data_IF_466242319161
#
_entry.id   IF_466242319161
#
_cell.length_a   1.000
_cell.length_b   1.000
_cell.length_c   1.000
_cell.angle_alpha   90.00
_cell.angle_beta   90.00
_cell.angle_gamma   90.00
#
_symmetry.space_group_name_H-M   'P 1'
#
loop_
_entity.id
_entity.type
_entity.pdbx_description
1 polymer ?
#
# COMPACT_ATOMS: atom_id res chain seq x y z
N UNK A 1 -24.68 -11.81 15.39
CA UNK A 1 -24.50 -11.69 13.74
C UNK A 1 -23.32 -11.48 13.46
N UNK A 2 -22.84 -12.23 12.44
CA UNK A 2 -21.44 -12.17 11.82
C UNK A 2 -21.38 -11.16 10.94
N UNK A 3 -20.68 -9.63 10.73
CA UNK A 3 -21.06 -9.22 9.77
C UNK A 3 -20.13 -9.91 8.29
N UNK A 4 -21.07 -10.00 7.65
CA UNK A 4 -20.52 -10.88 6.55
C UNK A 4 -20.22 -10.10 5.02
N UNK A 5 -20.01 -8.52 5.58
CA UNK A 5 -20.70 -7.60 4.62
C UNK A 5 -19.52 -6.22 4.54
N UNK A 6 -18.24 -6.63 5.47
CA UNK A 6 -17.01 -5.79 4.88
C UNK A 6 -16.27 -6.18 3.95
N UNK A 7 -16.56 -5.67 3.07
CA UNK A 7 -15.64 -5.37 1.29
C UNK A 7 -14.43 -4.98 1.98
N UNK A 8 -13.10 -5.98 2.36
CA UNK A 8 -11.99 -5.56 2.40
C UNK A 8 -11.32 -4.49 1.74
N UNK A 9 -10.61 -3.06 2.04
CA UNK A 9 -9.59 -2.54 1.42
C UNK A 9 -8.57 -2.12 2.02
N UNK A 10 -7.22 -2.03 1.63
CA UNK A 10 -6.38 -1.61 1.93
C UNK A 10 -5.98 -0.24 2.08
N UNK A 11 -6.80 0.48 1.15
CA UNK A 11 -6.97 2.41 0.59
C UNK A 11 -7.30 2.97 1.44
N UNK A 12 -7.63 3.58 2.10
CA UNK A 12 -7.87 4.89 2.64
C UNK A 12 -8.99 5.81 2.10
N UNK A 13 -8.82 5.77 0.43
CA UNK A 13 -9.53 6.97 -0.18
C UNK A 13 -10.36 5.59 -0.64
N UNK A 14 -10.26 4.18 -0.83
CA UNK A 14 -11.38 3.01 -1.20
C UNK A 14 -12.91 3.42 0.54
N UNK A 15 -12.09 3.45 1.63
CA UNK A 15 -12.82 3.66 2.62
C UNK A 15 -13.44 4.55 2.73
N UNK A 16 -12.93 5.79 2.18
CA UNK A 16 -13.58 7.19 1.80
C UNK A 16 -14.87 7.22 0.88
N UNK A 17 -14.67 6.47 -0.24
CA UNK A 17 -15.43 6.55 -1.11
C UNK A 17 -17.27 5.33 -0.86
N UNK A 18 -17.08 4.78 0.12
CA UNK A 18 -18.21 4.03 0.68
C UNK A 18 -19.02 4.95 1.11
N UNK A 19 -18.57 6.22 1.46
CA UNK A 19 -19.30 7.23 2.50
C UNK A 19 -19.60 8.45 1.63
N UNK A 20 -20.79 8.75 0.72
CA UNK A 20 -21.44 10.08 -0.06
C UNK A 20 -21.50 10.76 0.59
N UNK A 21 -20.98 12.19 0.15
CA UNK A 21 -21.15 13.32 0.44
C UNK A 21 -21.40 13.73 1.57
N UNK A 22 -20.45 14.33 2.60
CA UNK A 22 -20.60 15.21 3.59
C UNK A 22 -19.83 16.01 3.82
N UNK A 23 -19.52 16.80 4.67
CA UNK A 23 -18.99 18.01 5.07
C UNK A 23 -17.88 17.60 5.90
N UNK A 24 -17.06 16.97 5.83
CA UNK A 24 -15.88 15.61 6.47
C UNK A 24 -14.60 16.65 7.51
N UNK A 25 -14.29 18.13 7.41
CA UNK A 25 -14.13 18.66 8.12
C UNK A 25 -14.61 18.28 10.03
N UNK A 26 -15.93 18.13 9.39
CA UNK A 26 -16.72 18.16 10.92
C UNK A 26 -16.71 16.47 11.52
N UNK A 27 -16.10 15.64 10.66
CA UNK A 27 -16.21 14.34 10.93
C UNK A 27 -14.91 13.25 11.00
N UNK A 28 -13.71 14.46 11.44
CA UNK A 28 -12.79 14.13 12.04
C UNK A 28 -11.78 13.46 11.00
N UNK A 29 -11.81 14.14 9.66
CA UNK A 29 -11.15 13.51 8.74
C UNK A 29 -11.14 14.78 8.17
N UNK A 30 -9.52 15.54 7.71
CA UNK A 30 -9.42 16.13 6.39
C UNK A 30 -8.69 15.74 5.17
N UNK A 31 -9.46 16.38 4.03
CA UNK A 31 -8.78 15.90 2.39
C UNK A 31 -8.86 17.30 1.72
N UNK A 32 -7.62 16.71 1.10
CA UNK A 32 -7.04 17.77 0.22
C UNK A 32 -6.51 16.94 -0.81
N UNK A 33 -7.01 17.54 -2.49
CA UNK A 33 -6.65 16.75 -3.49
C UNK A 33 -5.27 17.57 -4.67
N UNK A 34 -4.66 17.02 -4.54
CA UNK A 34 -3.68 18.13 -6.14
C UNK A 34 -3.35 17.30 -7.63
N UNK A 35 -3.57 17.96 -8.46
CA UNK A 35 -3.52 17.23 -9.99
C UNK A 35 -2.13 17.44 -10.27
N UNK A 36 -1.66 16.87 -10.86
CA UNK A 36 0.15 17.08 -11.62
C UNK A 36 -0.03 16.30 -12.69
N UNK A 37 0.50 16.55 -13.51
CA UNK A 37 0.45 16.27 -15.17
C UNK A 37 0.06 14.46 -15.42
N UNK A 38 0.46 13.42 -14.62
CA UNK A 38 0.48 12.25 -15.06
C UNK A 38 -0.74 11.77 -13.78
N UNK A 39 -1.47 12.37 -13.35
CA UNK A 39 -2.32 11.77 -11.94
C UNK A 39 -2.87 12.86 -10.90
N UNK A 40 -3.07 12.41 -9.61
CA UNK A 40 -3.42 12.87 -8.79
C UNK A 40 -3.22 12.45 -7.27
N UNK A 41 -2.59 13.55 -6.57
CA UNK A 41 -2.19 13.30 -5.13
C UNK A 41 -3.43 13.25 -4.15
N UNK A 42 -3.99 12.83 -3.56
CA UNK A 42 -5.14 12.86 -2.47
C UNK A 42 -4.53 12.69 -0.52
N UNK A 43 -4.41 13.82 0.53
CA UNK A 43 -4.21 13.36 1.15
C UNK A 43 -5.28 13.49 2.35
N UNK A 44 -5.33 12.29 3.03
CA UNK A 44 -6.09 11.93 3.91
C UNK A 44 -5.76 11.93 5.07
N UNK A 45 -6.24 13.08 6.05
CA UNK A 45 -5.94 13.27 7.24
C UNK A 45 -6.81 12.69 8.64
N UNK A 46 -6.71 11.73 9.26
CA UNK A 46 -7.40 11.13 9.81
C UNK A 46 -6.91 11.73 11.31
N UNK A 47 -7.66 12.95 12.03
CA UNK A 47 -7.46 13.65 13.27
C UNK A 47 -7.94 13.17 14.51
N UNK A 48 -8.90 12.11 14.36
CA UNK A 48 -9.40 11.38 15.95
C UNK A 48 -10.10 9.78 15.92
N UNK A 49 -10.67 9.85 17.24
CA UNK A 49 -11.21 8.43 17.11
C UNK A 49 -12.80 7.93 16.48
N UNK A 50 -13.50 9.56 16.44
CA UNK A 50 -14.45 9.61 15.15
C UNK A 50 -13.77 9.59 13.65
N UNK A 51 -13.05 9.79 13.23
CA UNK A 51 -12.45 9.79 11.71
C UNK A 51 -11.93 8.40 11.81
N UNK A 52 -11.44 7.60 13.03
CA UNK A 52 -10.31 6.45 12.53
C UNK A 52 -11.73 5.18 12.20
N UNK A 53 -12.68 5.63 13.11
CA UNK A 53 -14.37 4.72 13.49
C UNK A 53 -14.79 4.61 11.85
N UNK A 54 -14.93 5.82 11.56
CA UNK A 54 -15.53 6.15 10.25
C UNK A 54 -14.74 5.51 9.06
N UNK A 55 -13.44 5.82 8.88
CA UNK A 55 -12.71 4.87 7.91
C UNK A 55 -11.95 3.68 8.12
N UNK A 56 -12.24 2.89 9.46
CA UNK A 56 -11.69 1.61 9.66
C UNK A 56 -10.01 1.97 9.56
N UNK A 57 -9.21 2.85 10.20
CA UNK A 57 -8.06 3.27 9.68
C UNK A 57 -7.50 4.17 11.09
N UNK A 58 -6.40 3.75 11.90
CA UNK A 58 -5.84 4.88 13.18
C UNK A 58 -5.64 6.18 12.44
N UNK A 59 -5.66 7.28 13.54
CA UNK A 59 -5.51 8.31 13.29
C UNK A 59 -4.08 8.29 12.98
N UNK A 60 -3.75 9.46 11.82
CA UNK A 60 -2.46 9.59 10.88
C UNK A 60 -2.72 10.36 9.50
N UNK A 61 -1.62 10.17 8.76
CA UNK A 61 -1.83 10.65 7.81
C UNK A 61 -1.87 9.54 6.62
N UNK A 62 -2.61 10.06 5.57
CA UNK A 62 -2.48 8.82 3.85
C UNK A 62 -2.52 9.90 3.25
N UNK A 63 -1.74 9.30 2.25
CA UNK A 63 -1.31 9.89 1.03
C UNK A 63 -1.45 9.07 0.02
N UNK A 64 -2.59 9.05 -1.03
CA UNK A 64 -2.87 7.95 -2.37
C UNK A 64 -2.10 8.59 -3.50
N UNK A 65 -1.04 8.31 -4.18
CA UNK A 65 -0.68 8.54 -5.59
C UNK A 65 -1.50 8.08 -6.57
N UNK A 66 -2.87 8.36 -7.35
CA UNK A 66 -3.20 7.53 -8.39
C UNK A 66 -2.31 7.88 -9.83
N UNK A 67 -2.07 7.58 -10.30
CA UNK A 67 -1.56 7.18 -11.97
C UNK A 67 -1.88 6.60 -12.99
N UNK A 68 -2.90 6.56 -13.83
CA UNK A 68 -3.62 5.63 -14.48
C UNK A 68 -2.70 5.05 -15.62
N UNK A 69 -1.99 5.79 -15.76
CA UNK A 69 -0.93 5.50 -17.15
C UNK A 69 -0.11 4.52 -16.26
N UNK A 70 0.49 4.02 -15.19
CA UNK A 70 1.72 3.40 -14.81
C UNK A 70 1.38 2.03 -15.28
N UNK A 71 0.55 1.58 -15.32
CA UNK A 71 0.08 -0.03 -16.37
C UNK A 71 0.72 0.27 -17.70
N UNK A 72 1.18 1.68 -18.15
CA UNK A 72 1.89 1.60 -19.57
C UNK A 72 3.21 1.91 -19.34
N UNK A 73 4.17 1.38 -20.67
CA UNK A 73 5.54 1.45 -20.33
C UNK A 73 5.83 3.09 -20.49
N UNK A 74 5.32 4.01 -19.97
CA UNK A 74 5.66 5.28 -19.89
C UNK A 74 7.54 5.80 -19.05
N UNK A 75 8.19 6.03 -19.37
CA UNK A 75 9.20 6.24 -18.65
C UNK A 75 9.13 7.42 -17.75
N UNK A 76 8.87 8.79 -18.35
CA UNK A 76 8.57 9.66 -18.04
C UNK A 76 7.88 10.27 -16.84
N UNK A 77 6.29 9.21 -17.00
CA UNK A 77 5.31 9.10 -16.30
C UNK A 77 6.52 9.02 -14.86
N UNK A 78 6.82 7.13 -14.86
CA UNK A 78 7.28 6.96 -14.03
C UNK A 78 7.85 8.11 -13.01
N UNK A 79 9.11 8.34 -13.53
CA UNK A 79 9.93 9.35 -12.67
C UNK A 79 9.32 10.57 -12.40
N UNK A 80 8.28 11.51 -12.86
CA UNK A 80 6.86 11.81 -12.11
C UNK A 80 6.41 11.43 -10.93
N UNK A 81 6.29 9.95 -10.98
CA UNK A 81 5.64 9.46 -9.85
C UNK A 81 6.39 9.18 -8.90
N UNK A 82 7.62 8.97 -9.16
CA UNK A 82 8.77 8.76 -8.25
C UNK A 82 8.82 10.00 -7.52
N UNK A 83 9.03 11.38 -8.16
CA UNK A 83 9.42 12.92 -7.96
C UNK A 83 8.29 13.32 -6.81
N UNK A 84 7.14 12.84 -7.03
CA UNK A 84 5.65 12.63 -5.80
C UNK A 84 6.33 12.13 -5.03
N UNK A 85 6.30 11.07 -4.92
CA UNK A 85 6.49 9.85 -3.80
C UNK A 85 7.86 10.94 -3.03
N UNK A 86 8.61 10.97 -3.80
CA UNK A 86 9.94 11.58 -2.81
C UNK A 86 9.73 12.75 -2.15
N UNK A 87 9.17 13.51 -2.41
CA UNK A 87 8.41 14.66 -1.93
C UNK A 87 7.36 14.66 -0.87
N UNK A 88 6.48 13.89 -0.82
CA UNK A 88 5.20 13.38 0.39
C UNK A 88 6.49 12.37 1.17
N UNK A 89 7.14 11.70 0.72
CA UNK A 89 7.94 10.75 1.64
C UNK A 89 8.55 11.80 2.63
N UNK A 90 9.73 13.02 1.76
CA UNK A 90 10.44 14.09 2.84
C UNK A 90 9.26 14.60 3.96
N UNK A 91 8.17 14.71 3.57
CA UNK A 91 7.26 15.99 4.37
C UNK A 91 6.88 14.76 5.75
N UNK A 92 6.71 13.77 5.55
CA UNK A 92 6.45 12.75 6.42
C UNK A 92 7.49 11.78 7.02
N UNK A 93 8.98 11.99 6.65
CA UNK A 93 10.40 11.50 7.41
C UNK A 93 10.58 12.51 8.37
N UNK A 94 11.02 11.75 10.22
CA UNK A 94 11.73 13.14 10.91
C UNK A 94 12.98 13.43 9.94
N UNK A 95 13.43 15.12 10.33
CA UNK A 95 14.65 15.44 10.23
C UNK A 95 15.79 14.88 10.32
N UNK A 96 16.43 14.61 9.38
CA UNK A 96 17.98 13.68 9.32
C UNK A 96 19.56 14.61 8.85
N UNK A 97 19.85 14.02 9.84
CA UNK A 97 21.48 14.33 9.73
C UNK A 97 22.04 13.29 9.26
N UNK A 98 23.56 13.37 8.86
CA UNK A 98 24.41 12.51 8.60
C UNK A 98 24.51 11.23 9.73
N UNK A 99 23.64 11.48 11.05
CA UNK A 99 24.23 10.76 11.89
C UNK A 99 22.83 9.46 11.78
N UNK A 100 22.02 9.96 11.29
CA UNK A 100 20.39 9.51 10.99
C UNK A 100 20.42 8.20 10.09
N UNK A 101 19.84 7.03 10.91
CA UNK A 101 20.17 6.03 9.35
C UNK A 101 18.42 5.88 9.63
N UNK A 102 18.30 5.48 8.43
CA UNK A 102 17.05 4.96 7.77
C UNK A 102 16.44 3.81 7.75
N UNK A 103 15.51 3.07 7.97
CA UNK A 103 15.99 1.46 7.69
C UNK A 103 14.72 1.38 6.60
N UNK A 104 15.07 0.60 5.79
CA UNK A 104 13.75 0.46 4.55
C UNK A 104 13.83 -1.49 4.81
N UNK A 105 12.38 -1.52 4.64
CA UNK A 105 11.85 -2.97 5.18
C UNK A 105 11.38 -3.48 3.88
N UNK A 106 11.58 -4.46 3.11
CA UNK A 106 10.82 -5.08 2.21
C UNK A 106 9.74 -5.94 2.58
N UNK A 107 8.90 -6.18 2.68
CA UNK A 107 7.80 -7.10 2.93
C UNK A 107 7.52 -7.63 2.32
N UNK A 108 6.97 -8.98 2.47
CA UNK A 108 6.12 -9.79 1.57
C UNK A 108 6.93 -10.84 1.03
N UNK A 109 6.36 -12.13 0.06
CA UNK A 109 6.94 -13.27 -0.34
C UNK A 109 7.55 -12.94 -1.93
N UNK A 110 8.92 -13.57 -2.33
CA UNK A 110 9.22 -13.95 -2.90
C UNK A 110 8.74 -14.35 -4.05
N UNK A 111 8.42 -15.85 -3.63
CA UNK A 111 7.64 -16.91 -4.58
C UNK A 111 6.43 -16.51 -4.68
N UNK A 112 5.77 -15.53 -4.19
CA UNK A 112 4.23 -15.28 -4.76
C UNK A 112 4.18 -13.68 -5.82
N UNK A 113 4.53 -13.55 -6.37
CA UNK A 113 4.28 -12.54 -7.78
C UNK A 113 3.52 -11.48 -7.34
N UNK A 114 2.68 -11.48 -6.44
CA UNK A 114 1.51 -10.28 -6.19
C UNK A 114 1.98 -9.49 -4.65
N UNK A 115 2.86 -10.80 -4.13
CA UNK A 115 3.38 -10.17 -2.84
C UNK A 115 5.10 -9.81 -2.78
N UNK A 116 5.58 -9.79 -4.55
CA UNK A 116 7.03 -9.40 -3.86
C UNK A 116 7.34 -8.43 -4.42
N UNK A 117 6.18 -7.10 -4.21
CA UNK A 117 6.66 -5.80 -4.24
C UNK A 117 7.85 -5.56 -3.22
N UNK A 118 7.62 -5.16 -2.02
CA UNK A 118 8.68 -4.71 -0.78
C UNK A 118 9.99 -5.32 -1.27
N UNK A 119 9.96 -6.89 -1.41
CA UNK A 119 11.10 -7.36 -2.09
C UNK A 119 11.68 -6.98 -3.05
N UNK A 120 11.13 -6.40 -4.12
CA UNK A 120 11.65 -5.73 -5.77
C UNK A 120 12.00 -4.48 -5.71
N UNK A 121 11.16 -4.19 -4.38
CA UNK A 121 12.18 -2.91 -4.01
C UNK A 121 13.21 -2.58 -3.46
N UNK A 122 13.50 -3.45 -2.36
CA UNK A 122 14.83 -3.60 -1.99
C UNK A 122 16.45 -4.01 -2.72
N UNK A 123 15.80 -4.47 -4.04
CA UNK A 123 16.65 -4.99 -4.70
C UNK A 123 17.50 -3.65 -5.86
N UNK A 124 16.08 -2.99 -6.03
CA UNK A 124 16.48 -1.69 -6.77
C UNK A 124 16.86 -0.11 -5.58
N UNK A 125 16.87 -0.43 -4.64
CA UNK A 125 17.19 0.33 -3.62
C UNK A 125 19.09 0.38 -3.19
N UNK A 126 19.13 1.87 -3.10
CA UNK A 126 20.50 2.50 -2.65
C UNK A 126 20.89 2.68 -1.61
N UNK A 127 21.55 1.43 -1.31
CA UNK A 127 22.12 0.81 0.48
C UNK A 127 23.43 1.25 0.89
N UNK A 128 23.31 2.50 1.46
CA UNK A 128 24.59 3.32 1.82
C UNK A 128 25.04 3.06 3.17
N UNK A 129 24.20 2.51 4.39
CA UNK A 129 25.14 2.09 5.52
C UNK A 129 26.53 2.03 5.84
N UNK A 130 26.58 1.07 5.09
CA UNK A 130 28.06 0.20 4.86
C UNK A 130 29.13 1.13 4.42
N UNK A 131 28.58 2.05 3.60
CA UNK A 131 29.83 3.52 3.31
C UNK A 131 30.13 4.39 4.62
N UNK A 132 29.24 4.48 5.53
CA UNK A 132 29.27 5.06 6.67
C UNK A 132 30.03 4.55 7.67
N UNK A 133 29.92 3.01 7.90
CA UNK A 133 30.51 2.22 8.90
C UNK A 133 32.14 1.68 8.65
N UNK A 134 31.79 1.60 6.97
CA UNK A 134 33.24 0.66 6.61
C UNK A 134 34.37 1.98 5.58
N UNK A 135 33.50 2.57 4.98
CA UNK A 135 34.52 3.35 3.34
C UNK A 135 34.04 4.75 3.41
N UNK A 136 34.04 5.60 4.89
CA UNK A 136 33.90 6.88 5.44
C UNK A 136 34.35 8.30 3.68
N UNK A 137 35.45 7.65 3.22
CA UNK A 137 35.94 8.49 2.71
C UNK A 137 34.99 8.51 1.12
N UNK A 138 34.22 7.06 0.73
CA UNK A 138 33.20 7.45 -0.51
C UNK A 138 31.79 7.93 0.61
N UNK A 139 31.73 8.51 1.18
CA UNK A 139 30.52 9.56 1.10
C UNK A 139 29.75 10.92 1.02
N UNK A 140 29.71 11.02 -0.11
CA UNK A 140 29.33 12.34 -0.74
C UNK A 140 28.40 13.17 0.38
N UNK A 141 28.69 14.56 0.44
CA UNK A 141 27.90 15.16 0.82
C UNK A 141 26.51 15.10 0.15
N UNK A 142 25.87 15.33 1.07
CA UNK A 142 24.06 14.97 1.21
C UNK A 142 23.51 13.19 1.07
N UNK A 143 24.88 12.46 1.30
CA UNK A 143 24.33 10.81 1.11
C UNK A 143 23.92 10.92 2.64
N UNK A 144 22.45 10.15 2.85
CA UNK A 144 22.46 9.50 4.02
C UNK A 144 22.89 8.14 4.30
N UNK A 145 22.54 7.42 5.59
CA UNK A 145 22.86 6.59 6.07
C UNK A 145 21.88 5.45 5.64
N UNK A 146 21.60 4.84 5.03
CA UNK A 146 20.23 4.11 4.82
C UNK A 146 21.11 2.45 4.46
N UNK A 147 19.86 1.61 5.61
CA UNK A 147 20.00 0.38 5.25
C UNK A 147 18.60 -0.20 4.93
N UNK A 148 19.08 -1.53 4.49
CA UNK A 148 17.41 -2.48 3.72
C UNK A 148 17.34 -3.75 4.02
N UNK A 149 16.70 -4.28 4.62
CA UNK A 149 15.61 -5.72 4.90
C UNK A 149 15.53 -6.08 4.20
N UNK A 150 14.79 -7.21 3.44
CA UNK A 150 13.53 -7.67 3.15
C UNK A 150 13.66 -9.42 3.89
N UNK A 151 12.65 -9.46 5.24
CA UNK A 151 12.87 -10.51 5.67
C UNK A 151 12.28 -11.41 5.70
N UNK A 152 11.25 -11.80 4.30
CA UNK A 152 10.72 -12.30 4.31
C UNK A 152 9.18 -13.51 5.07
N UNK A 153 8.38 -13.71 4.81
CA UNK A 153 7.62 -14.97 5.79
C UNK A 153 7.32 -15.62 6.77
N UNK A 154 6.89 -15.84 7.58
CA UNK A 154 6.84 -16.98 8.44
C UNK A 154 7.03 -18.24 7.88
N UNK A 155 6.09 -18.42 6.96
CA UNK A 155 6.39 -19.96 6.83
C UNK A 155 8.18 -20.35 5.56
N UNK A 156 8.29 -19.51 5.55
CA UNK A 156 10.33 -19.66 5.11
C UNK A 156 10.75 -19.57 6.08
N UNK A 157 11.08 -18.62 7.18
CA UNK A 157 11.54 -17.95 8.13
C UNK A 157 11.14 -19.06 9.77
N UNK A 158 10.16 -19.26 9.44
CA UNK A 158 9.92 -20.13 11.36
C UNK A 158 9.94 -18.72 12.03
N UNK A 159 10.08 -17.75 11.84
CA UNK A 159 10.18 -16.30 12.64
C UNK A 159 9.41 -15.84 11.87
N UNK A 160 8.48 -14.79 13.00
CA UNK A 160 7.18 -13.84 12.30
C UNK A 160 8.02 -12.75 11.94
N UNK A 161 7.72 -12.16 11.06
CA UNK A 161 8.80 -10.88 10.25
C UNK A 161 8.53 -9.84 11.21
N UNK A 162 7.59 -9.88 12.21
CA UNK A 162 7.78 -8.41 13.25
C UNK A 162 8.79 -8.34 14.14
N UNK A 163 8.83 -9.67 14.31
CA UNK A 163 10.67 -9.98 15.53
C UNK A 163 11.80 -10.17 14.63
N UNK A 164 11.19 -10.43 13.26
CA UNK A 164 13.05 -10.50 12.61
C UNK A 164 13.20 -8.53 12.70
N UNK A 165 12.19 -7.50 12.58
CA UNK A 165 12.39 -6.55 12.22
C UNK A 165 12.36 -5.80 13.42
N UNK A 166 11.99 -6.07 14.77
CA UNK A 166 12.36 -6.09 15.82
C UNK A 166 13.67 -5.91 16.50
N UNK A 167 14.32 -7.27 16.16
CA UNK A 167 15.32 -7.85 15.87
C UNK A 167 16.88 -6.50 15.53
N UNK A 168 16.31 -6.21 14.09
CA UNK A 168 17.12 -5.53 13.24
C UNK A 168 17.54 -3.98 14.21
N UNK A 169 15.77 -3.69 14.58
CA UNK A 169 15.69 -1.92 14.79
C UNK A 169 16.13 -2.25 16.59
N UNK A 170 16.13 -3.16 17.19
CA UNK A 170 16.76 -3.39 18.23
C UNK A 170 18.60 -3.04 18.08
N UNK A 171 19.31 -3.77 16.97
CA UNK A 171 20.82 -3.35 16.94
C UNK A 171 21.10 -2.36 16.22
N UNK A 172 20.68 -2.08 15.10
CA UNK A 172 20.56 -0.94 13.87
C UNK A 172 20.00 0.54 14.77
N UNK A 173 19.42 0.98 15.37
CA UNK A 173 18.78 1.51 16.48
C UNK A 173 18.50 3.08 15.23
N UNK A 174 17.54 2.30 14.01
CA UNK A 174 17.27 3.34 12.84
C UNK A 174 16.58 4.70 13.61
N UNK A 175 16.69 5.72 12.80
CA UNK A 175 15.86 6.87 13.29
C UNK A 175 14.50 6.97 12.84
N UNK A 176 14.19 6.11 11.69
CA UNK A 176 13.37 5.94 11.24
C UNK A 176 13.45 4.81 10.14
N UNK A 177 11.61 3.92 10.02
CA UNK A 177 11.59 3.01 9.43
C UNK A 177 10.91 3.31 7.88
N UNK A 178 10.96 3.12 6.49
CA UNK A 178 10.07 3.11 5.76
C UNK A 178 9.98 1.41 5.46
N UNK A 179 8.51 0.89 5.74
CA UNK A 179 7.96 -0.25 5.56
C UNK A 179 6.95 -0.21 4.33
N UNK A 180 7.57 -1.00 2.94
CA UNK A 180 7.07 -1.73 1.89
C UNK A 180 6.46 -2.93 1.30
N UNK A 181 5.05 -2.31 1.32
CA UNK A 181 4.20 -3.73 1.03
C UNK A 181 3.16 -4.28 0.10
N UNK A 182 3.39 -4.83 -0.36
CA UNK A 182 2.26 -5.27 -1.59
C UNK A 182 0.63 -5.02 -0.78
N UNK A 183 -0.34 -4.28 -1.43
CA UNK A 183 -1.99 -4.09 -0.72
C UNK A 183 -3.23 -4.76 -1.44
N UNK A 184 -4.15 -5.13 -1.10
CA UNK A 184 -5.12 -5.44 -1.68
C UNK A 184 -6.10 -3.99 -1.62
N UNK A 185 -6.86 -3.93 -2.64
CA UNK A 185 -7.31 -2.97 -3.50
C UNK A 185 -8.98 -3.60 -3.25
N UNK A 186 -9.89 -2.55 -3.66
CA UNK A 186 -11.37 -3.18 -4.01
C UNK A 186 -11.44 -2.53 -5.28
N UNK A 187 -10.74 -1.90 -5.94
CA UNK A 187 -11.40 -1.69 -7.22
C UNK A 187 -10.28 -2.31 -8.20
N UNK A 188 -10.08 -2.99 -9.12
CA UNK A 188 -9.34 -3.33 -10.07
C UNK A 188 -8.71 -2.28 -10.79
N UNK A 189 -9.41 -1.04 -11.28
CA UNK A 189 -8.73 -0.13 -11.65
C UNK A 189 -7.25 0.75 -10.81
N UNK A 190 -7.51 0.52 -9.99
CA UNK A 190 -6.41 0.86 -8.75
C UNK A 190 -5.13 -0.04 -8.65
N UNK A 191 -5.29 -1.65 -9.35
CA UNK A 191 -4.30 -2.48 -9.50
C UNK A 191 -3.15 -1.81 -10.30
N UNK A 192 -1.96 -1.75 -10.16
CA UNK A 192 -0.63 -1.20 -10.84
C UNK A 192 -0.68 0.48 -11.55
N UNK A 193 -1.60 1.13 -10.32
CA UNK A 193 -1.93 2.42 -10.85
C UNK A 193 -1.68 3.37 -9.63
N UNK A 194 -1.84 2.81 -8.36
CA UNK A 194 -2.01 3.74 -7.20
C UNK A 194 -0.80 3.32 -6.45
N UNK A 195 -0.55 4.02 -5.60
CA UNK A 195 0.41 4.12 -4.35
C UNK A 195 0.13 4.88 -3.10
N UNK A 196 0.25 4.14 -1.87
CA UNK A 196 -0.22 4.50 -1.14
C UNK A 196 0.96 5.08 0.01
N UNK A 197 0.78 5.79 0.68
CA UNK A 197 2.15 6.23 1.81
C UNK A 197 1.08 6.79 2.89
N UNK A 198 1.21 5.77 4.35
CA UNK A 198 1.00 5.99 5.33
C UNK A 198 1.76 6.27 6.99
N UNK A 199 1.81 7.34 7.55
CA UNK A 199 2.84 7.53 8.61
C UNK A 199 1.98 6.81 9.93
N UNK A 200 1.45 5.69 10.04
CA UNK A 200 0.75 4.74 11.13
C UNK A 200 1.04 3.64 10.90
N UNK A 201 2.42 3.31 10.15
CA UNK A 201 3.23 2.13 10.23
C UNK A 201 2.21 0.84 9.51
N UNK A 202 1.95 -0.45 9.33
CA UNK A 202 1.08 -1.29 8.90
C UNK A 202 1.28 -2.31 8.76
N UNK A 203 0.20 -3.15 9.05
CA UNK A 203 -0.11 -4.58 10.09
C UNK A 203 0.58 -5.24 8.77
N UNK A 204 1.03 -6.42 8.46
CA UNK A 204 1.43 -7.13 7.92
C UNK A 204 0.48 -7.92 7.62
N UNK A 205 0.09 -8.75 6.27
CA UNK A 205 -0.92 -9.61 6.23
C UNK A 205 -2.69 -9.43 7.02
N UNK A 206 -2.90 -8.44 6.49
CA UNK A 206 -4.20 -8.45 6.71
C UNK A 206 -5.38 -9.02 6.35
N UNK A 207 -5.06 -9.97 5.05
CA UNK A 207 -5.72 -10.85 4.25
C UNK A 207 -6.11 -11.97 4.73
N UNK A 208 -5.49 -12.40 5.86
CA UNK A 208 -5.21 -14.27 6.60
C UNK A 208 -5.99 -13.79 8.15
N UNK A 209 -6.38 -13.30 8.44
CA UNK A 209 -7.54 -13.80 9.55
C UNK A 209 -7.02 -13.66 11.00
N UNK A 210 -5.13 -13.11 11.13
CA UNK A 210 -4.91 -13.67 12.39
C UNK A 210 -4.65 -11.94 12.86
N UNK A 211 -4.35 -11.74 13.94
CA UNK A 211 -3.97 -10.62 14.84
C UNK A 211 -2.35 -10.79 15.11
N UNK A 212 -1.87 -10.02 13.55
CA UNK A 212 -0.41 -9.83 13.38
C UNK A 212 0.18 -8.87 14.65
N UNK A 213 1.21 -8.90 14.98
CA UNK A 213 1.87 -7.58 15.40
C UNK A 213 2.11 -6.66 14.24
N UNK A 214 1.42 -5.28 14.57
CA UNK A 214 1.55 -3.96 13.52
C UNK A 214 3.08 -3.22 13.56
N UNK A 215 3.87 -3.14 12.66
CA UNK A 215 4.88 -2.52 12.39
C UNK A 215 4.72 -0.95 12.63
N UNK A 216 4.85 -0.55 13.83
CA UNK A 216 4.38 1.08 14.12
C UNK A 216 5.29 1.79 15.39
N UNK A 217 4.89 2.94 15.51
CA UNK A 217 5.97 3.53 16.61
C UNK A 217 5.17 3.07 18.14
N UNK A 218 4.36 2.64 18.00
CA UNK A 218 4.17 1.75 19.95
C UNK A 218 4.57 0.63 19.70
N UNK A 219 5.29 -0.20 18.97
CA UNK A 219 5.58 -1.18 18.82
C UNK A 219 7.07 -1.41 18.33
N UNK A 220 7.64 -0.65 17.76
CA UNK A 220 9.00 -0.51 17.41
C UNK A 220 9.66 0.85 18.01
N UNK A 221 9.41 1.62 18.64
CA UNK A 221 9.99 2.52 19.37
C UNK A 221 10.33 3.86 18.16
N UNK A 222 9.94 3.99 17.11
CA UNK A 222 10.46 4.55 16.43
C UNK A 222 9.46 4.93 15.09
N UNK A 223 9.04 6.20 14.35
CA UNK A 223 8.68 5.88 13.34
C UNK A 223 8.30 4.91 12.20
N UNK A 224 7.47 4.74 11.68
CA UNK A 224 7.21 3.88 10.97
C UNK A 224 6.51 4.47 9.77
N UNK A 225 7.11 4.58 8.57
CA UNK A 225 6.21 5.02 7.28
C UNK A 225 5.68 4.16 6.32
N UNK A 226 4.30 3.43 6.43
CA UNK A 226 4.14 2.40 5.39
C UNK A 226 4.25 2.85 3.72
N UNK A 227 4.58 2.32 2.58
CA UNK A 227 4.53 2.42 1.76
C UNK A 227 4.10 1.15 0.86
N UNK A 228 2.82 1.33 0.11
CA UNK A 228 2.28 -0.03 -0.33
C UNK A 228 1.52 0.12 -1.81
N UNK A 229 1.68 -0.56 -2.72
CA UNK A 229 0.84 -0.34 -4.13
C UNK A 229 -0.06 -1.89 -4.09
N UNK A 230 -1.21 -1.70 -4.38
CA UNK A 230 -2.24 -2.74 -4.89
C UNK A 230 -1.63 -3.96 -5.63
N UNK A 231 -1.57 -4.96 -5.83
CA UNK A 231 -1.36 -5.85 -6.52
C UNK A 231 -2.62 -6.87 -6.76
N UNK A 232 -3.32 -7.22 -5.92
CA UNK A 232 -4.39 -7.90 -6.06
C UNK A 232 -5.66 -6.91 -5.34
N UNK A 233 -6.82 -8.28 -5.56
CA UNK A 233 -8.47 -7.68 -4.82
C UNK A 233 -8.75 -9.26 -4.23
N UNK A 234 -9.92 -9.09 -3.47
CA UNK A 234 -10.27 -9.95 -2.88
C UNK A 234 -11.53 -10.59 -3.85
N UNK A 235 -11.62 -12.27 -4.23
CA UNK A 235 -12.45 -12.70 -4.91
C UNK A 235 -14.00 -12.17 -5.02
N UNK A 236 -14.26 -12.18 -3.37
CA UNK A 236 -15.69 -11.73 -2.93
C UNK A 236 -16.08 -10.10 -3.89
N UNK A 237 -14.94 -9.52 -3.52
CA UNK A 237 -15.12 -8.11 -4.18
C UNK A 237 -15.61 -8.36 -5.34
N UNK A 238 -14.93 -9.06 -6.11
CA UNK A 238 -15.42 -9.18 -7.79
C UNK A 238 -17.06 -9.75 -7.68
N UNK A 239 -17.04 -10.95 -7.38
CA UNK A 239 -18.22 -11.38 -7.48
C UNK A 239 -19.78 -10.45 -7.03
N UNK A 240 -19.03 -9.67 -6.02
CA UNK A 240 -19.84 -8.42 -5.57
C UNK A 240 -20.10 -7.36 -6.45
N UNK A 241 -19.54 -6.50 -6.98
CA UNK A 241 -19.30 -6.36 -8.07
C UNK A 241 -20.15 -6.49 -9.22
N UNK A 242 -19.88 -7.70 -9.83
CA UNK A 242 -20.51 -8.11 -10.63
C UNK A 242 -22.31 -8.76 -10.45
N UNK A 243 -22.67 -9.44 -9.19
CA UNK A 243 -24.18 -8.95 -8.84
C UNK A 243 -24.46 -7.70 -9.05
N UNK A 244 -23.87 -6.62 -8.43
CA UNK A 244 -24.62 -5.89 -8.68
C UNK A 244 -24.64 -4.74 -9.90
N UNK A 245 -23.56 -5.14 -10.65
CA UNK A 245 -23.88 -4.42 -12.31
C UNK A 245 -24.72 -5.41 -12.94
N UNK A 246 -24.86 -6.58 -12.61
CA UNK A 246 -25.86 -7.96 -13.20
C UNK A 246 -27.25 -7.15 -12.65
N UNK A 247 -27.50 -6.72 -11.31
CA UNK A 247 -28.48 -6.36 -10.97
C UNK A 247 -29.06 -4.84 -11.11
N UNK A 248 -27.92 -3.90 -11.52
CA UNK A 248 -28.45 -2.84 -11.82
C UNK A 248 -28.67 -2.61 -13.23
N UNK A 249 -28.03 -3.61 -14.54
CA UNK A 249 -28.29 -3.49 -15.74
C UNK A 249 -30.36 -4.56 -15.77
N UNK A 250 -30.48 -5.04 -15.04
CA UNK A 250 -31.57 -5.86 -15.05
C UNK A 250 -32.69 -5.06 -14.95
N UNK A 251 -32.17 -3.86 -13.85
CA UNK A 251 -33.51 -2.54 -13.39
C UNK A 251 -33.83 -1.98 -14.49
N UNK A 252 -32.83 -1.41 -15.38
CA UNK A 252 -32.19 -1.23 -16.54
C UNK A 252 -33.35 -1.23 -17.81
N UNK A 253 -33.24 -2.62 -17.96
CA UNK A 253 -33.49 -3.41 -19.09
C UNK A 253 -34.74 -3.83 -18.31
N UNK A 254 -35.49 -4.47 -17.56
CA UNK A 254 -37.06 -4.52 -16.85
C UNK A 254 -38.17 -3.66 -17.06
N UNK A 255 -38.73 -3.10 -17.56
CA UNK A 255 -39.98 -2.65 -18.00
C UNK A 255 -40.70 -3.65 -17.13
N UNK A 256 -41.24 -3.28 -15.59
CA UNK A 256 -42.23 -3.28 -14.90
C UNK A 256 -42.85 -5.34 -14.73
N UNK A 257 -41.75 -6.21 -15.60
CA UNK A 257 -42.47 -7.43 -15.90
C UNK A 257 -41.83 -8.53 -14.65
N UNK A 258 -42.35 -9.49 -14.04
CA UNK A 258 -42.17 -9.95 -13.07
C UNK A 258 -41.31 -11.44 -13.79
N UNK A 259 -40.19 -11.16 -13.65
CA UNK A 259 -39.27 -12.77 -14.31
C UNK A 259 -38.11 -12.80 -13.64
N UNK A 260 -37.32 -14.02 -13.60
CA UNK A 260 -36.65 -14.20 -12.72
C UNK A 260 -35.43 -13.44 -12.23
N UNK A 261 -35.49 -12.15 -12.45
CA UNK A 261 -34.68 -11.43 -12.23
C UNK A 261 -35.22 -10.37 -11.07
N UNK A 262 -36.06 -10.58 -10.43
CA UNK A 262 -37.35 -10.58 -9.54
C UNK A 262 -36.43 -10.79 -8.07
N UNK A 263 -35.67 -11.91 -7.99
CA UNK A 263 -35.36 -12.34 -6.61
C UNK A 263 -33.78 -11.82 -6.71
N UNK A 264 -33.18 -11.70 -7.79
CA UNK A 264 -31.84 -10.86 -7.61
C UNK A 264 -31.78 -9.56 -7.21
N UNK A 265 -33.10 -8.81 -7.62
CA UNK A 265 -33.22 -7.66 -7.78
C UNK A 265 -33.77 -6.82 -6.40
N UNK A 266 -33.87 -8.07 -5.50
CA UNK A 266 -34.70 -7.42 -4.37
C UNK A 266 -33.66 -8.18 -3.06
N UNK A 267 -32.41 -8.86 -3.75
CA UNK A 267 -31.62 -8.82 -2.44
C UNK A 267 -30.97 -7.98 -1.77
N UNK A 268 -31.30 -7.74 -0.35
CA UNK A 268 -30.53 -6.67 0.20
C UNK A 268 -28.92 -6.61 0.41
N UNK A 269 -28.01 -5.52 -0.02
CA UNK A 269 -26.33 -5.71 0.35
C UNK A 269 -25.85 -7.10 1.20
N UNK A 270 -26.66 -7.06 2.61
CA UNK A 270 -26.62 -8.22 3.27
C UNK A 270 -26.60 -9.64 2.80
N UNK A 271 -27.51 -9.64 2.38
CA UNK A 271 -28.77 -11.37 1.77
C UNK A 271 -26.68 -11.28 0.24
N UNK A 272 -26.53 -10.48 -0.57
CA UNK A 272 -25.88 -10.42 -1.56
C UNK A 272 -24.86 -11.11 -0.63
N UNK A 273 -23.97 -10.06 0.41
CA UNK A 273 -22.66 -10.98 0.63
C UNK A 273 -22.45 -12.17 1.32
N UNK A 274 -23.96 -12.58 1.74
CA UNK A 274 -24.05 -14.29 2.52
C UNK A 274 -23.98 -14.82 1.63
N UNK A 275 -25.00 -14.48 0.53
CA UNK A 275 -24.69 -15.41 -1.24
C UNK A 275 -23.19 -15.64 -1.53
N UNK A 276 -22.20 -14.52 -1.59
CA UNK A 276 -21.17 -14.53 -1.86
C UNK A 276 -20.32 -15.13 -1.37
N UNK A 277 -20.58 -15.15 -0.15
CA UNK A 277 -19.87 -16.14 0.81
C UNK A 277 -19.84 -17.77 0.78
N UNK A 278 -21.42 -17.76 0.46
CA UNK A 278 -21.54 -19.17 0.43
C UNK A 278 -21.08 -20.10 -0.85
N UNK A 279 -21.07 -19.19 -2.10
CA UNK A 279 -19.98 -19.53 -3.33
C UNK A 279 -18.58 -20.09 -3.07
N UNK A 280 -18.19 -18.77 -2.34
CA UNK A 280 -16.82 -18.94 -2.52
C UNK A 280 -16.25 -19.68 -1.04
N UNK A 281 -17.01 -20.25 0.08
CA UNK A 281 -16.83 -21.05 1.38
C UNK A 281 -16.25 -22.56 0.50
N UNK A 282 -16.54 -23.17 -1.04
CA UNK A 282 -15.10 -24.19 -0.90
C UNK A 282 -14.24 -23.69 -1.05
N UNK A 283 -13.90 -22.41 -1.51
CA UNK A 283 -12.50 -22.16 -1.88
C UNK A 283 -11.51 -21.61 -0.94
N UNK A 284 -11.89 -22.35 0.53
CA UNK A 284 -11.23 -21.86 1.42
C UNK A 284 -11.05 -20.37 2.12
N UNK A 285 -12.11 -19.77 1.64
CA UNK A 285 -11.89 -18.33 1.99
C UNK A 285 -10.76 -17.72 2.32
N UNK A 286 -10.61 -17.17 0.95
CA UNK A 286 -9.27 -16.15 1.23
C UNK A 286 -8.61 -16.41 -0.33
N UNK A 287 -9.33 -16.41 -1.33
CA UNK A 287 -8.93 -16.09 -2.62
C UNK A 287 -8.87 -14.49 -3.01
N UNK A 288 -7.71 -14.39 -3.59
CA UNK A 288 -6.79 -13.12 -4.17
C UNK A 288 -7.07 -13.56 -5.98
N UNK A 289 -7.80 -12.20 -6.82
CA UNK A 289 -7.31 -12.13 -8.01
C UNK A 289 -6.57 -11.75 -8.51
N UNK A 290 -5.22 -11.43 -9.48
CA UNK A 290 -5.01 -10.39 -9.68
C UNK A 290 -4.74 -10.54 -11.05
N UNK A 291 -4.05 -9.91 -12.41
CA UNK A 291 -4.04 -9.47 -13.50
C UNK A 291 -2.88 -10.61 -14.08
N UNK A 292 -3.00 -10.81 -15.53
CA UNK A 292 -2.20 -12.28 -15.93
C UNK A 292 -0.95 -11.36 -15.69
N UNK A 293 -0.79 -10.16 -16.19
CA UNK A 293 0.42 -9.22 -16.01
C UNK A 293 1.04 -8.88 -15.02
N UNK A 294 0.72 -9.33 -14.15
CA UNK A 294 1.07 -8.58 -12.42
C UNK A 294 2.64 -8.99 -12.62
N UNK A 295 3.58 -9.64 -12.58
CA UNK A 295 5.00 -9.57 -12.75
C UNK A 295 5.30 -8.39 -13.28
N UNK A 296 5.27 -7.85 -14.54
CA UNK A 296 5.68 -6.74 -15.10
C UNK A 296 5.28 -5.83 -14.23
N UNK A 297 3.99 -5.41 -13.98
CA UNK A 297 2.90 -4.42 -12.89
C UNK A 297 4.07 -4.16 -11.91
N UNK A 298 4.22 -5.06 -10.73
CA UNK A 298 5.02 -5.64 -9.53
C UNK A 298 5.97 -4.84 -9.77
N UNK A 299 6.91 -5.20 -10.76
CA UNK A 299 8.58 -5.17 -11.22
C UNK A 299 8.78 -3.34 -11.57
N UNK A 300 7.99 -2.73 -12.28
CA UNK A 300 7.64 -1.44 -12.73
C UNK A 300 6.85 -0.55 -11.31
N UNK A 301 6.46 -0.91 -10.81
CA UNK A 301 5.85 -0.35 -9.78
C UNK A 301 7.15 -0.11 -8.34
N UNK A 302 7.92 -1.75 -8.62
CA UNK A 302 9.03 -1.67 -7.81
C UNK A 302 9.99 -0.22 -7.96
N UNK A 303 11.00 -0.51 -9.46
CA UNK A 303 11.11 0.57 -9.75
C UNK A 303 10.75 1.90 -9.73
N UNK A 304 9.67 2.70 -8.96
CA UNK A 304 9.07 3.95 -9.03
C UNK A 304 9.31 3.80 -7.42
N UNK A 305 8.55 2.90 -6.92
CA UNK A 305 8.68 3.18 -5.60
C UNK A 305 10.07 2.81 -4.72
N UNK A 306 11.25 2.51 -5.89
CA UNK A 306 12.89 2.01 -5.38
C UNK A 306 13.32 4.55 -5.56
N UNK A 307 13.22 4.16 -6.83
CA UNK A 307 13.57 5.80 -7.41
C UNK A 307 12.91 6.80 -6.77
N UNK A 308 11.61 6.96 -6.13
CA UNK A 308 11.03 7.80 -5.10
C UNK A 308 11.40 7.98 -4.02
N UNK A 309 12.23 6.71 -3.65
CA UNK A 309 13.14 6.36 -2.06
C UNK A 309 14.30 6.88 -2.25
N UNK A 310 15.17 6.35 -3.37
CA UNK A 310 16.39 6.76 -3.51
C UNK A 310 16.52 8.32 -3.43
N UNK A 311 15.64 9.18 -4.31
CA UNK A 311 15.59 10.50 -4.25
C UNK A 311 15.11 11.38 -2.84
N UNK A 312 14.26 10.52 -1.76
CA UNK A 312 13.89 11.07 -1.22
C UNK A 312 15.40 11.22 0.04
N UNK A 313 15.63 9.50 0.02
CA UNK A 313 16.73 9.30 1.32
C UNK A 313 17.91 9.75 0.60
N UNK A 314 18.45 10.12 -0.51
CA UNK A 314 19.73 10.15 -1.07
C UNK A 314 19.43 11.85 -1.71
N UNK A 315 19.01 12.95 -1.19
CA UNK A 315 18.84 13.52 -1.63
C UNK A 315 20.28 14.90 -2.41
N UNK A 316 21.20 14.19 -2.11
CA UNK A 316 22.76 14.87 -2.36
C UNK A 316 23.43 14.15 -3.66
N UNK A 317 22.56 12.77 -3.59
CA UNK A 317 23.17 12.40 -5.18
C UNK A 317 22.15 12.49 -6.44
N UNK A 318 22.83 13.05 -7.78
CA UNK A 318 21.96 13.16 -8.93
C UNK A 318 21.78 11.67 -8.97
N UNK A 319 20.57 11.84 -9.86
CA UNK A 319 19.89 10.54 -10.76
C UNK A 319 20.86 9.54 -11.62
N UNK A 320 21.90 10.48 -12.06
CA UNK A 320 22.79 10.16 -12.81
C UNK A 320 24.04 9.43 -11.99
N UNK A 321 24.47 9.77 -10.70
CA UNK A 321 24.83 9.16 -9.73
C UNK A 321 24.53 7.57 -8.89
N UNK A 322 23.21 8.17 -8.81
CA UNK A 322 22.69 6.48 -8.06
C UNK A 322 23.51 5.19 -8.54
N UNK A 323 23.38 5.10 -10.15
CA UNK A 323 24.09 3.51 -10.71
C UNK A 323 25.21 3.38 -10.15
N UNK A 324 26.36 4.56 -10.08
CA UNK A 324 27.85 4.18 -9.48
C UNK A 324 27.62 3.23 -8.30
N UNK A 325 26.71 3.19 -7.73
CA UNK A 325 26.49 2.70 -6.45
C UNK A 325 25.26 1.55 -6.32
N UNK A 326 24.69 1.10 -6.98
CA UNK A 326 23.90 -0.16 -7.31
C UNK A 326 24.75 -1.41 -7.32
N UNK A 327 25.89 -1.70 -7.17
CA UNK A 327 26.65 -2.97 -7.52
C UNK A 327 26.36 -4.20 -6.57
#
# INVERSE_FOLDING_TARGET
MRQYASVHTDLALEAHAAAVKTDWDRQGVRVETQKFAGGVVSRVQVLDARGAARLGKPPGNYITIEAPGLRQHDVELREQVSQVLARELKNLLPPADKSSVTLVVGLGNWHVTPDSLGPLVIEELLVTRHLFEYAPQYVDEGMRSVCAIAPGVLGITGIETGDIIAGVVQKVRPTAIVAVDALAARSMDRLGTTIQIADTGISPGSGVGNKRHALNRETLGVPVIAIGAPSVVYANTIVLDAIQKLTASLREAAGNQPSVGGILRDLTPEEQGQLVHEVLSPFWGNLVVTPKETDEQIRQLSKVIAGGLNVALQPGLETSDTLRYLQ
#
